data_IF_933690751576
#
_entry.id   IF_933690751576
#
_cell.length_a   1.000
_cell.length_b   1.000
_cell.length_c   1.000
_cell.angle_alpha   90.00
_cell.angle_beta   90.00
_cell.angle_gamma   90.00
#
_symmetry.space_group_name_H-M   'P 1'
#
loop_
_entity.id
_entity.type
_entity.pdbx_description
1 polymer ?
#
# COMPACT_ATOMS: atom_id res chain seq x y z
N UNK A 1 -59.81 21.15 19.05
CA UNK A 1 -61.05 19.82 19.85
C UNK A 1 -59.82 18.96 19.51
N UNK A 2 -59.10 18.68 20.81
CA UNK A 2 -59.95 17.73 22.32
C UNK A 2 -59.27 16.47 21.51
N UNK A 3 -58.36 15.78 21.96
CA UNK A 3 -58.71 15.00 23.47
C UNK A 3 -57.67 13.90 24.05
N UNK A 4 -56.73 14.31 25.24
CA UNK A 4 -55.69 13.17 25.84
C UNK A 4 -56.10 12.30 25.77
N UNK A 5 -54.93 11.02 25.85
CA UNK A 5 -55.26 9.82 26.27
C UNK A 5 -54.04 9.26 26.58
N UNK A 6 -53.78 9.37 28.02
CA UNK A 6 -52.28 8.69 28.39
C UNK A 6 -52.65 6.90 29.01
N UNK A 7 -51.60 6.17 28.85
CA UNK A 7 -51.41 4.66 29.05
C UNK A 7 -50.44 4.49 29.20
N UNK A 8 -49.56 4.67 30.36
CA UNK A 8 -48.57 3.73 31.27
C UNK A 8 -48.81 2.22 30.95
N UNK A 9 -47.25 1.64 30.38
CA UNK A 9 -47.19 0.33 30.38
C UNK A 9 -45.56 0.10 31.02
N UNK A 10 -45.57 -1.18 31.75
CA UNK A 10 -44.61 -1.48 32.75
C UNK A 10 -42.86 -1.58 32.31
N UNK A 11 -42.89 -1.19 33.27
CA UNK A 11 -41.05 -1.54 32.78
C UNK A 11 -40.21 -2.73 33.47
N UNK A 12 -40.07 -3.33 32.28
CA UNK A 12 -39.41 -4.40 32.59
C UNK A 12 -37.88 -4.77 32.82
N UNK A 13 -37.33 -4.99 33.94
CA UNK A 13 -35.54 -4.53 34.38
C UNK A 13 -35.52 -6.23 33.65
N UNK A 14 -34.67 -5.95 32.11
CA UNK A 14 -33.83 -7.10 32.16
C UNK A 14 -32.11 -7.17 32.43
N UNK A 15 -32.05 -8.02 33.58
CA UNK A 15 -30.87 -8.19 33.97
C UNK A 15 -30.03 -8.61 32.95
N UNK A 16 -28.62 -7.74 33.06
CA UNK A 16 -27.75 -8.41 32.22
C UNK A 16 -27.21 -9.32 32.51
N UNK A 17 -26.62 -10.48 32.22
CA UNK A 17 -25.86 -11.87 32.12
C UNK A 17 -24.94 -12.05 31.45
N UNK A 18 -24.05 -11.32 31.59
CA UNK A 18 -22.40 -10.91 31.26
C UNK A 18 -21.88 -11.95 31.47
N UNK A 19 -21.33 -13.21 31.01
CA UNK A 19 -20.71 -14.11 31.32
C UNK A 19 -20.96 -15.22 29.76
N UNK A 20 -20.12 -15.37 28.66
CA UNK A 20 -20.49 -16.08 27.52
C UNK A 20 -19.08 -16.03 26.67
N UNK A 21 -19.28 -14.78 25.72
CA UNK A 21 -18.70 -14.71 24.42
C UNK A 21 -17.26 -14.98 24.20
N UNK A 22 -15.67 -14.74 25.43
CA UNK A 22 -15.11 -15.03 25.19
C UNK A 22 -14.09 -16.08 24.98
N UNK A 23 -14.85 -17.12 25.37
CA UNK A 23 -14.76 -18.74 24.91
C UNK A 23 -15.02 -19.26 23.58
N UNK A 24 -16.04 -18.77 22.69
CA UNK A 24 -16.97 -19.42 22.03
C UNK A 24 -15.64 -18.61 20.29
N UNK A 25 -15.34 -17.29 20.46
CA UNK A 25 -14.35 -16.71 19.62
C UNK A 25 -12.80 -17.08 19.16
N UNK A 26 -12.58 -17.85 20.50
CA UNK A 26 -11.32 -18.55 20.74
C UNK A 26 -11.17 -20.05 20.02
N UNK A 27 -12.31 -20.45 20.37
CA UNK A 27 -12.81 -21.75 19.47
C UNK A 27 -12.89 -21.86 18.42
N UNK A 28 -13.20 -20.63 17.71
CA UNK A 28 -13.92 -20.90 16.53
C UNK A 28 -12.41 -20.07 15.68
N UNK A 29 -11.44 -19.48 16.00
CA UNK A 29 -9.97 -18.84 15.79
C UNK A 29 -9.15 -20.40 15.23
N UNK A 30 -9.19 -20.83 16.34
CA UNK A 30 -8.29 -22.32 16.84
C UNK A 30 -8.58 -23.29 15.29
N UNK A 31 -10.27 -23.61 15.12
CA UNK A 31 -10.74 -24.34 14.22
C UNK A 31 -10.38 -24.23 12.75
N UNK A 32 -10.63 -22.83 12.58
CA UNK A 32 -10.50 -22.01 11.60
C UNK A 32 -8.85 -22.01 10.76
N UNK A 33 -7.64 -21.95 12.36
CA UNK A 33 -6.15 -22.13 12.21
C UNK A 33 -5.92 -23.41 11.51
N UNK A 34 -6.78 -24.70 12.08
CA UNK A 34 -6.36 -26.19 11.70
C UNK A 34 -7.39 -26.50 10.46
N UNK A 35 -8.11 -26.02 10.32
CA UNK A 35 -8.72 -25.71 8.53
C UNK A 35 -7.75 -25.65 7.44
N UNK A 36 -6.96 -24.11 7.85
CA UNK A 36 -5.82 -23.87 6.94
C UNK A 36 -4.69 -24.48 6.79
N UNK A 37 -4.09 -24.63 8.13
CA UNK A 37 -2.97 -25.56 7.93
C UNK A 37 -3.01 -27.21 7.23
N UNK A 38 -4.83 -27.71 7.40
CA UNK A 38 -4.99 -28.77 6.95
C UNK A 38 -5.11 -29.39 5.44
N UNK A 39 -5.81 -27.87 4.82
CA UNK A 39 -5.57 -27.45 3.57
C UNK A 39 -4.33 -27.59 2.68
N UNK A 40 -3.31 -26.74 3.48
CA UNK A 40 -2.15 -26.29 2.89
C UNK A 40 -1.26 -27.68 2.78
N UNK A 41 -1.37 -28.36 3.97
CA UNK A 41 -0.83 -29.83 4.06
C UNK A 41 -1.23 -30.69 2.79
N UNK A 42 -2.83 -30.79 2.57
CA UNK A 42 -3.16 -31.33 1.63
C UNK A 42 -2.64 -30.58 0.29
N UNK A 43 -2.70 -29.26 -0.33
CA UNK A 43 -1.91 -28.78 -1.28
C UNK A 43 -0.96 -29.36 -1.59
N UNK A 44 0.16 -29.68 -0.34
CA UNK A 44 2.01 -29.79 -0.69
C UNK A 44 2.13 -30.96 -0.79
N UNK A 45 1.35 -32.14 -0.35
CA UNK A 45 1.50 -33.71 -0.86
C UNK A 45 0.93 -33.84 -1.89
N UNK A 46 -0.91 -33.44 -2.49
CA UNK A 46 -1.06 -33.88 -3.75
C UNK A 46 -0.70 -33.02 -5.10
N UNK A 47 0.31 -31.77 -5.03
CA UNK A 47 -0.36 -30.68 -5.80
C UNK A 47 -1.48 -30.45 -6.66
N UNK A 48 -2.62 -30.85 -6.35
CA UNK A 48 -3.91 -30.39 -6.64
C UNK A 48 -3.89 -28.70 -7.00
N UNK A 49 -4.38 -28.64 -8.07
CA UNK A 49 -4.59 -27.05 -8.78
C UNK A 49 -6.18 -26.23 -8.48
N UNK A 50 -6.95 -27.44 -8.23
CA UNK A 50 -7.99 -27.07 -7.84
C UNK A 50 -9.01 -27.50 -6.47
N UNK A 51 -9.27 -26.73 -5.54
CA UNK A 51 -10.14 -27.43 -4.46
C UNK A 51 -11.41 -27.10 -5.03
N UNK A 52 -12.29 -28.49 -4.77
CA UNK A 52 -13.57 -27.96 -4.96
C UNK A 52 -14.60 -27.90 -3.76
N UNK A 53 -15.32 -26.99 -3.15
CA UNK A 53 -15.95 -26.65 -1.86
C UNK A 53 -17.39 -27.60 -2.57
N UNK A 54 -17.76 -28.45 -1.66
CA UNK A 54 -18.58 -29.48 -1.17
C UNK A 54 -19.58 -29.11 0.03
N UNK A 55 -19.14 -28.45 0.72
CA UNK A 55 -20.05 -27.98 2.03
C UNK A 55 -20.99 -27.19 1.92
N UNK A 56 -21.84 -27.16 2.82
CA UNK A 56 -22.91 -26.48 2.93
C UNK A 56 -22.86 -25.29 4.14
N UNK A 57 -23.91 -24.69 3.80
CA UNK A 57 -24.13 -23.80 5.46
C UNK A 57 -24.95 -24.81 6.36
N UNK A 58 -24.51 -24.60 7.62
CA UNK A 58 -23.28 -23.39 8.21
C UNK A 58 -22.38 -24.32 8.54
N UNK A 59 -21.86 -25.69 8.01
CA UNK A 59 -20.43 -26.39 8.05
C UNK A 59 -19.32 -25.26 7.83
N UNK A 60 -19.61 -24.26 6.78
CA UNK A 60 -18.63 -23.67 6.21
C UNK A 60 -19.26 -22.06 5.71
N UNK A 61 -19.06 -21.46 6.98
CA UNK A 61 -19.32 -19.67 6.63
C UNK A 61 -18.85 -19.25 5.49
N UNK A 62 -19.21 -17.69 5.41
CA UNK A 62 -18.38 -16.65 4.49
C UNK A 62 -17.12 -16.65 4.63
N UNK A 63 -16.73 -16.17 6.17
CA UNK A 63 -15.88 -16.55 6.95
C UNK A 63 -14.41 -17.53 6.37
N UNK A 64 -14.89 -18.64 7.09
CA UNK A 64 -14.04 -19.73 6.95
C UNK A 64 -13.76 -20.34 5.56
N UNK A 65 -14.71 -19.93 4.42
CA UNK A 65 -14.96 -20.22 2.74
C UNK A 65 -13.55 -18.92 2.39
N UNK A 66 -13.31 -17.70 3.14
CA UNK A 66 -12.49 -17.05 2.63
C UNK A 66 -11.09 -17.20 3.08
N UNK A 67 -10.84 -17.99 4.07
CA UNK A 67 -9.75 -18.24 4.59
C UNK A 67 -9.07 -19.79 3.63
N UNK A 68 -9.99 -20.46 3.44
CA UNK A 68 -10.11 -21.54 2.56
C UNK A 68 -9.65 -21.02 0.88
N UNK A 69 -9.93 -20.31 0.67
CA UNK A 69 -9.82 -19.80 -0.77
C UNK A 69 -8.52 -18.78 -0.40
N UNK A 70 -8.11 -18.38 0.84
CA UNK A 70 -6.78 -17.77 0.75
C UNK A 70 -5.47 -18.82 0.63
N UNK A 71 -5.84 -19.61 1.52
CA UNK A 71 -4.42 -20.90 1.30
C UNK A 71 -5.11 -21.29 -0.04
N UNK A 72 -6.10 -21.36 -0.61
CA UNK A 72 -5.90 -22.18 -1.75
C UNK A 72 -5.27 -21.36 -2.90
N UNK A 73 -5.71 -20.64 -2.88
CA UNK A 73 -4.87 -19.10 -4.12
C UNK A 73 -3.20 -18.92 -3.52
N UNK A 74 -3.12 -18.98 -2.79
CA UNK A 74 -1.51 -18.96 -1.99
C UNK A 74 -1.03 -19.86 -2.44
N UNK A 75 -1.49 -21.18 -2.90
CA UNK A 75 -0.70 -22.49 -3.47
C UNK A 75 -0.73 -22.95 -4.95
N UNK A 76 -1.42 -21.43 -5.87
CA UNK A 76 -1.77 -21.11 -7.08
C UNK A 76 -2.90 -22.22 -7.51
N UNK A 77 -3.75 -22.68 -6.64
CA UNK A 77 -4.89 -23.58 -7.29
C UNK A 77 -5.66 -22.72 -7.02
N UNK A 78 -6.82 -22.77 -7.79
CA UNK A 78 -8.50 -22.75 -7.76
C UNK A 78 -9.16 -23.07 -7.00
N UNK A 79 -10.17 -22.24 -6.30
CA UNK A 79 -10.96 -22.32 -5.71
C UNK A 79 -13.06 -22.50 -6.47
N UNK A 80 -13.21 -23.46 -6.24
CA UNK A 80 -14.54 -23.94 -7.48
C UNK A 80 -15.46 -24.11 -6.03
N UNK A 81 -16.34 -23.19 -5.63
CA UNK A 81 -17.94 -23.71 -5.24
C UNK A 81 -18.76 -24.19 -6.58
N UNK A 82 -20.30 -23.97 -6.02
CA UNK A 82 -21.25 -24.58 -6.66
C UNK A 82 -21.68 -22.88 -7.81
N UNK A 83 -21.77 -21.64 -6.92
CA UNK A 83 -22.27 -20.41 -7.98
C UNK A 83 -20.97 -19.60 -7.89
N UNK A 84 -19.62 -19.90 -7.45
CA UNK A 84 -18.85 -19.25 -7.56
C UNK A 84 -17.51 -20.09 -7.83
N UNK A 85 -16.15 -19.17 -8.43
CA UNK A 85 -14.83 -19.20 -8.69
C UNK A 85 -13.84 -18.44 -8.25
N UNK A 86 -12.68 -18.64 -7.77
CA UNK A 86 -11.89 -18.03 -6.97
C UNK A 86 -10.42 -18.56 -8.03
N UNK A 87 -9.99 -17.79 -9.08
CA UNK A 87 -8.37 -18.34 -9.36
C UNK A 87 -7.10 -17.14 -9.11
N UNK A 88 -6.52 -17.92 -9.08
CA UNK A 88 -5.20 -17.39 -8.74
C UNK A 88 -4.62 -16.03 -9.76
N UNK A 89 -4.22 -15.87 -9.30
CA UNK A 89 -4.18 -14.01 -10.24
C UNK A 89 -3.01 -14.77 -10.90
N UNK A 90 -3.06 -14.77 -12.36
CA UNK A 90 -2.10 -15.16 -13.59
C UNK A 90 -1.35 -13.96 -13.35
N UNK A 91 -0.06 -14.92 -13.11
CA UNK A 91 1.51 -13.90 -13.24
C UNK A 91 2.09 -13.53 -14.67
N UNK A 92 2.87 -12.42 -15.08
CA UNK A 92 2.92 -12.73 -16.11
C UNK A 92 4.50 -12.71 -15.98
N UNK A 93 5.36 -13.03 -17.11
CA UNK A 93 6.78 -13.60 -17.20
C UNK A 93 7.40 -13.24 -15.86
N UNK A 94 8.52 -13.94 -15.86
CA UNK A 94 9.20 -13.93 -14.55
C UNK A 94 10.33 -13.05 -14.68
N UNK A 95 10.27 -11.53 -14.02
CA UNK A 95 11.72 -10.81 -14.05
C UNK A 95 13.08 -11.28 -14.17
N UNK A 96 13.73 -10.79 -15.28
CA UNK A 96 15.13 -10.88 -15.27
C UNK A 96 16.26 -10.65 -14.02
N UNK A 97 15.60 -9.56 -13.16
CA UNK A 97 16.25 -8.44 -12.30
C UNK A 97 15.54 -9.16 -11.05
N UNK A 98 16.02 -9.11 -9.60
CA UNK A 98 15.57 -9.33 -8.60
C UNK A 98 15.01 -8.18 -8.04
N UNK A 99 13.84 -8.66 -7.61
CA UNK A 99 12.76 -7.72 -7.53
C UNK A 99 11.77 -7.81 -6.27
N UNK A 100 11.03 -6.86 -5.83
CA UNK A 100 10.25 -7.01 -4.64
C UNK A 100 9.06 -6.17 -5.12
N UNK A 101 8.12 -6.82 -4.43
CA UNK A 101 6.35 -5.93 -4.71
C UNK A 101 5.92 -5.92 -3.43
N UNK A 102 5.57 -4.00 -3.86
CA UNK A 102 4.81 -3.26 -2.77
C UNK A 102 3.58 -3.76 -2.69
N UNK A 103 2.36 -4.63 -2.02
CA UNK A 103 1.17 -4.70 -2.65
C UNK A 103 0.57 -3.29 -1.35
N UNK A 104 -0.99 -3.39 -1.32
CA UNK A 104 -1.78 -3.22 -0.15
C UNK A 104 -2.96 -3.98 -0.05
N UNK A 105 -3.42 -3.70 1.16
CA UNK A 105 -4.94 -4.19 1.36
C UNK A 105 -5.91 -3.00 0.64
N UNK A 106 -5.51 -1.84 0.63
CA UNK A 106 -6.83 -1.17 -0.01
C UNK A 106 -6.10 0.23 -0.69
N UNK A 107 -6.74 1.27 -0.84
CA UNK A 107 -6.46 2.98 -1.45
C UNK A 107 -5.86 3.73 0.07
N UNK A 108 -5.31 4.50 -0.06
CA UNK A 108 -4.66 5.43 0.79
C UNK A 108 -3.92 4.53 1.95
N UNK A 109 -3.83 3.40 2.29
CA UNK A 109 -2.61 2.91 2.98
C UNK A 109 -1.47 3.18 3.12
N UNK A 110 -1.26 3.98 2.36
CA UNK A 110 0.57 4.54 2.38
C UNK A 110 1.59 3.78 1.32
N UNK A 111 1.26 2.91 0.38
CA UNK A 111 1.69 2.32 -0.50
C UNK A 111 3.09 2.83 -1.32
N UNK A 112 2.50 4.33 -1.61
CA UNK A 112 3.33 5.32 -2.15
C UNK A 112 4.75 5.73 -1.57
N UNK A 113 4.10 5.97 -0.42
CA UNK A 113 5.23 6.57 1.00
C UNK A 113 5.98 5.20 0.99
N UNK A 114 5.34 3.81 0.91
CA UNK A 114 6.57 2.70 0.98
C UNK A 114 7.33 2.62 -0.19
N UNK A 115 6.48 2.74 -1.16
CA UNK A 115 7.18 2.50 -2.33
C UNK A 115 8.61 3.45 -2.43
N UNK A 116 8.46 4.78 -1.99
CA UNK A 116 9.40 5.99 -2.10
C UNK A 116 10.40 6.00 -1.32
N UNK A 117 10.25 5.32 -0.21
CA UNK A 117 11.19 4.69 1.06
C UNK A 117 11.98 3.99 0.39
N UNK A 118 11.33 2.90 -0.23
CA UNK A 118 12.45 1.78 -1.06
C UNK A 118 13.16 2.41 -2.31
N UNK A 119 12.33 3.02 -3.02
CA UNK A 119 13.52 3.53 -4.00
C UNK A 119 14.25 4.58 -3.80
N UNK A 120 14.32 5.54 -2.58
CA UNK A 120 15.77 6.08 -1.99
C UNK A 120 16.37 5.21 -1.70
N UNK A 121 16.05 4.49 -0.69
CA UNK A 121 17.30 3.25 0.06
C UNK A 121 18.29 2.78 -0.62
N UNK A 122 17.44 2.46 -2.18
CA UNK A 122 18.06 1.33 -2.95
C UNK A 122 18.90 2.30 -3.92
N UNK A 123 18.13 3.33 -4.46
CA UNK A 123 19.17 4.55 -5.01
C UNK A 123 20.44 5.23 -4.03
N UNK A 124 20.31 5.08 -2.82
CA UNK A 124 21.65 5.67 -2.35
C UNK A 124 22.42 4.16 -2.43
N UNK A 125 21.92 2.93 -2.02
CA UNK A 125 22.63 1.71 -2.12
C UNK A 125 23.31 1.22 -3.74
N UNK A 126 22.10 1.49 -4.62
CA UNK A 126 23.54 0.81 -5.70
C UNK A 126 23.33 1.45 -6.76
N UNK A 127 23.02 2.77 -6.79
CA UNK A 127 23.00 3.86 -7.54
C UNK A 127 21.67 4.33 -8.18
N UNK A 128 21.24 5.48 -8.54
CA UNK A 128 19.85 5.86 -9.03
C UNK A 128 19.78 5.72 -10.60
N UNK A 129 20.44 4.84 -11.04
CA UNK A 129 20.16 4.49 -12.35
C UNK A 129 20.00 2.80 -12.28
N UNK A 130 20.40 2.22 -11.38
CA UNK A 130 20.12 0.81 -10.97
C UNK A 130 19.03 0.36 -9.79
N UNK A 131 18.14 1.23 -9.83
CA UNK A 131 17.13 0.78 -9.45
C UNK A 131 15.70 1.36 -10.24
N UNK A 132 14.94 0.56 -10.27
CA UNK A 132 13.55 0.88 -10.96
C UNK A 132 12.54 0.71 -10.10
N UNK A 133 11.38 1.51 -10.18
CA UNK A 133 10.40 1.25 -9.79
C UNK A 133 9.25 1.63 -11.00
N UNK A 134 8.36 0.34 -11.13
CA UNK A 134 6.92 0.26 -11.67
C UNK A 134 6.00 0.30 -11.12
N UNK A 135 5.25 1.21 -11.40
CA UNK A 135 4.20 2.01 -10.83
C UNK A 135 2.94 1.47 -11.74
N UNK A 136 2.13 0.97 -10.89
CA UNK A 136 0.89 0.57 -12.09
C UNK A 136 -0.41 1.57 -11.27
N UNK A 137 -0.55 2.48 -11.96
CA UNK A 137 -2.07 3.41 -11.45
C UNK A 137 -3.07 2.92 -12.41
N UNK A 138 -4.17 3.50 -12.18
CA UNK A 138 -5.62 3.87 -13.59
C UNK A 138 -5.09 4.58 -13.97
N UNK A 139 -4.23 5.92 -13.53
CA UNK A 139 -3.95 7.20 -14.40
C UNK A 139 -3.25 7.08 -15.12
N UNK A 140 -2.12 5.66 -15.26
CA UNK A 140 -1.12 5.68 -15.60
C UNK A 140 -1.12 5.80 -17.03
N UNK A 141 -0.02 6.13 -17.89
CA UNK A 141 0.01 5.90 -19.45
C UNK A 141 -0.59 4.76 -20.00
N UNK A 142 -0.77 4.99 -21.44
CA UNK A 142 -1.89 3.75 -22.07
C UNK A 142 -0.42 2.69 -23.00
N UNK A 143 0.83 3.65 -22.81
CA UNK A 143 1.78 2.51 -23.33
C UNK A 143 2.61 2.43 -22.06
N UNK A 144 3.24 2.02 -21.50
CA UNK A 144 4.50 2.32 -20.53
C UNK A 144 5.26 3.44 -20.86
N UNK A 145 5.85 4.58 -19.64
CA UNK A 145 6.76 5.36 -19.87
C UNK A 145 7.88 5.50 -18.84
N UNK A 146 8.95 5.61 -19.42
CA UNK A 146 9.89 5.78 -18.45
C UNK A 146 10.45 7.05 -18.19
N UNK A 147 10.70 7.53 -16.99
CA UNK A 147 11.59 8.47 -16.21
C UNK A 147 12.65 8.37 -15.77
N UNK A 148 13.42 8.59 -16.24
CA UNK A 148 15.09 8.05 -16.25
C UNK A 148 15.65 8.73 -14.69
N UNK A 149 16.21 7.56 -13.99
CA UNK A 149 17.32 8.44 -12.66
C UNK A 149 18.30 9.85 -13.50
N UNK A 150 18.36 10.94 -12.49
CA UNK A 150 19.01 11.67 -12.87
C UNK A 150 18.16 12.80 -13.72
N UNK A 151 16.93 12.51 -14.57
CA UNK A 151 16.25 13.45 -14.94
C UNK A 151 15.46 14.06 -14.16
N UNK A 152 15.82 14.82 -13.04
CA UNK A 152 15.52 15.69 -11.87
C UNK A 152 13.89 16.76 -12.57
N UNK A 153 12.99 15.68 -12.67
CA UNK A 153 12.06 16.24 -12.41
C UNK A 153 11.65 16.67 -11.59
N UNK A 154 11.66 18.16 -12.11
CA UNK A 154 11.09 19.37 -10.63
C UNK A 154 9.74 19.55 -10.67
N UNK A 155 9.25 20.76 -9.85
CA UNK A 155 8.07 21.38 -9.73
C UNK A 155 7.36 22.14 -11.41
N UNK A 156 8.34 22.86 -11.69
CA UNK A 156 8.64 22.74 -13.57
C UNK A 156 8.02 22.04 -14.65
N UNK A 157 8.83 21.10 -14.43
CA UNK A 157 8.76 19.67 -15.22
C UNK A 157 7.14 19.30 -14.85
N UNK A 158 6.92 18.99 -14.11
CA UNK A 158 5.62 18.41 -13.62
C UNK A 158 4.32 19.43 -14.03
N UNK A 159 4.42 20.47 -13.98
CA UNK A 159 3.72 21.39 -14.07
C UNK A 159 3.31 21.86 -15.58
N UNK A 160 4.71 21.71 -16.59
CA UNK A 160 4.61 21.46 -18.16
C UNK A 160 4.10 20.25 -18.49
N UNK A 161 4.20 19.26 -17.94
CA UNK A 161 3.54 17.60 -18.45
C UNK A 161 1.98 17.86 -17.80
N UNK A 162 1.59 18.86 -17.13
CA UNK A 162 0.29 18.98 -16.77
C UNK A 162 -0.43 19.98 -17.63
N UNK A 163 0.23 21.00 -18.30
CA UNK A 163 -0.17 21.63 -19.03
C UNK A 163 -0.33 21.41 -20.30
N UNK A 164 0.39 20.15 -21.04
CA UNK A 164 0.17 19.11 -21.99
C UNK A 164 -0.91 18.30 -21.73
N UNK A 165 -1.34 18.42 -20.73
CA UNK A 165 -3.28 17.94 -20.33
C UNK A 165 -2.57 16.15 -20.75
N UNK A 166 -1.36 15.85 -19.55
CA UNK A 166 -1.02 14.56 -19.35
C UNK A 166 -1.16 14.51 -17.59
N UNK A 167 -1.38 13.19 -17.03
CA UNK A 167 -1.77 13.27 -15.97
C UNK A 167 -0.76 13.14 -14.73
N UNK A 168 -0.19 14.55 -14.96
CA UNK A 168 1.47 14.57 -13.91
C UNK A 168 0.94 14.19 -12.45
N UNK A 169 -0.02 13.77 -11.99
CA UNK A 169 -0.30 13.46 -10.67
C UNK A 169 -0.41 11.64 -10.60
N UNK A 170 0.17 11.15 -11.57
CA UNK A 170 0.49 9.36 -11.59
C UNK A 170 1.41 9.44 -10.70
N UNK A 171 1.22 8.22 -10.19
CA UNK A 171 2.38 7.17 -9.48
C UNK A 171 3.79 7.31 -9.53
N UNK A 172 3.98 6.71 -10.77
CA UNK A 172 5.23 7.15 -11.07
C UNK A 172 5.96 7.93 -11.68
N UNK A 173 5.50 9.44 -11.66
CA UNK A 173 5.70 10.71 -11.76
C UNK A 173 6.02 10.85 -9.98
N UNK A 174 5.27 10.92 -9.56
CA UNK A 174 5.11 11.15 -7.64
C UNK A 174 6.43 10.43 -7.55
N UNK A 175 6.89 9.19 -7.36
CA UNK A 175 7.90 8.38 -7.59
C UNK A 175 9.20 9.00 -7.87
N UNK A 176 9.30 9.55 -9.30
CA UNK A 176 10.49 9.72 -9.94
C UNK A 176 11.13 11.25 -9.14
N UNK A 177 9.87 12.13 -8.73
CA UNK A 177 10.20 13.49 -8.36
C UNK A 177 10.46 13.13 -6.37
N UNK A 178 10.10 12.30 -5.77
CA UNK A 178 10.35 11.50 -4.58
C UNK A 178 11.59 11.16 -4.58
N UNK A 179 12.04 10.26 -5.06
CA UNK A 179 13.38 8.96 -5.20
C UNK A 179 14.55 9.69 -5.98
N UNK A 180 14.16 10.53 -7.23
CA UNK A 180 14.86 10.46 -8.41
C UNK A 180 15.52 8.81 -9.35
N UNK A 181 14.94 8.24 -8.62
CA UNK A 181 15.41 6.95 -9.42
C UNK A 181 14.29 6.73 -10.81
N UNK A 182 15.34 5.48 -11.33
CA UNK A 182 14.44 5.72 -12.39
C UNK A 182 12.83 4.83 -12.99
N UNK A 183 12.06 5.53 -13.31
CA UNK A 183 10.56 5.09 -12.94
C UNK A 183 9.84 4.68 -14.32
N UNK A 184 8.89 3.71 -14.21
CA UNK A 184 8.22 3.25 -15.34
C UNK A 184 6.55 3.27 -14.76
N UNK A 185 5.79 3.85 -15.44
CA UNK A 185 4.30 4.27 -15.38
C UNK A 185 3.53 3.36 -16.27
N UNK A 186 2.70 2.84 -15.46
CA UNK A 186 1.73 1.04 -16.18
C UNK A 186 0.14 1.91 -15.66
N UNK A 187 -0.28 1.78 -16.87
CA UNK A 187 -1.81 1.39 -16.38
C UNK A 187 -2.83 0.05 -16.37
N UNK A 188 -3.57 0.71 -15.61
CA UNK A 188 -4.68 -0.47 -14.99
C UNK A 188 -5.88 -0.50 -15.06
N UNK A 189 -7.03 -1.31 -15.49
CA UNK A 189 -7.97 -1.00 -15.54
C UNK A 189 -8.60 -2.45 -14.55
N UNK A 190 -9.93 -1.86 -13.91
CA UNK A 190 -10.79 -3.11 -12.63
C UNK A 190 -9.88 -3.47 -11.88
N UNK A 191 -10.34 -4.56 -10.56
CA UNK A 191 -9.58 -5.13 -9.94
C UNK A 191 -10.25 -5.72 -9.57
N UNK A 192 -9.94 -7.01 -9.20
CA UNK A 192 -10.24 -8.37 -8.08
C UNK A 192 -9.87 -8.08 -6.97
N UNK A 193 -10.72 -8.93 -6.38
CA UNK A 193 -10.87 -9.27 -4.76
C UNK A 193 -9.68 -9.65 -4.16
N UNK A 194 -9.06 -10.77 -4.82
CA UNK A 194 -7.14 -11.17 -4.43
C UNK A 194 -6.39 -10.42 -5.16
N UNK A 195 -6.48 -9.23 -6.13
CA UNK A 195 -5.58 -8.11 -6.29
C UNK A 195 -5.00 -8.46 -8.13
N UNK A 196 -5.80 -9.32 -8.73
CA UNK A 196 -5.68 -9.18 -10.38
C UNK A 196 -6.30 -8.03 -10.78
N UNK A 197 -6.35 -7.64 -11.41
CA UNK A 197 -6.51 -6.11 -12.83
C UNK A 197 -7.02 -6.79 -13.86
N UNK A 198 -8.57 -6.68 -14.84
CA UNK A 198 -8.92 -6.74 -15.76
C UNK A 198 -7.87 -6.68 -17.05
N UNK A 199 -7.72 -5.74 -16.68
CA UNK A 199 -6.57 -5.56 -18.23
C UNK A 199 -5.38 -4.83 -17.13
N UNK A 200 -3.67 -4.54 -17.56
CA UNK A 200 -2.97 -3.66 -17.63
C UNK A 200 -1.86 -4.13 -18.77
N UNK A 201 -1.25 -3.10 -18.35
CA UNK A 201 0.59 -2.79 -19.55
C UNK A 201 1.51 -3.19 -18.63
N UNK A 202 1.67 -4.01 -17.37
CA UNK A 202 2.92 -4.74 -16.63
C UNK A 202 3.62 -5.01 -17.45
N UNK A 203 3.32 -6.31 -18.48
CA UNK A 203 3.63 -7.38 -19.01
C UNK A 203 4.62 -6.45 -20.23
N UNK A 204 4.04 -4.99 -20.62
CA UNK A 204 4.86 -4.23 -21.74
C UNK A 204 6.15 -3.70 -21.21
N UNK A 205 5.94 -3.04 -19.67
CA UNK A 205 6.46 -2.57 -18.83
C UNK A 205 7.80 -3.36 -18.47
N UNK A 206 7.33 -4.95 -18.01
CA UNK A 206 8.46 -5.76 -17.22
C UNK A 206 9.38 -6.03 -18.98
N UNK A 207 9.02 -6.05 -20.50
CA UNK A 207 10.08 -6.04 -21.04
C UNK A 207 11.12 -4.57 -21.38
N UNK A 208 10.63 -3.74 -21.10
CA UNK A 208 11.38 -2.71 -20.90
C UNK A 208 12.43 -2.65 -19.73
N UNK A 209 11.87 -2.90 -18.40
CA UNK A 209 12.92 -3.46 -17.48
C UNK A 209 13.76 -4.30 -17.78
N UNK A 210 13.51 -5.01 -18.27
CA UNK A 210 14.37 -6.18 -19.06
C UNK A 210 15.68 -5.90 -19.22
N UNK A 211 15.37 -5.02 -20.24
CA UNK A 211 16.76 -3.90 -21.45
C UNK A 211 17.47 -2.97 -20.44
N UNK A 212 16.84 -2.96 -19.02
CA UNK A 212 17.42 -2.09 -18.28
C UNK A 212 18.46 -2.25 -17.50
N UNK A 213 19.64 -1.20 -17.42
CA UNK A 213 20.70 -1.89 -16.28
C UNK A 213 20.57 -1.79 -14.65
N UNK A 214 19.00 -2.67 -14.68
CA UNK A 214 18.85 -2.36 -13.41
C UNK A 214 19.27 -3.96 -12.51
N UNK A 215 19.83 -2.92 -11.27
CA UNK A 215 20.48 -4.24 -10.15
C UNK A 215 18.82 -4.74 -9.79
N UNK A 216 17.83 -3.86 -9.41
CA UNK A 216 16.75 -4.38 -8.46
C UNK A 216 15.73 -3.60 -9.07
N UNK A 217 14.71 -4.58 -8.89
CA UNK A 217 12.90 -3.63 -9.47
C UNK A 217 11.90 -3.99 -8.39
N UNK A 218 11.46 -2.41 -8.18
CA UNK A 218 10.34 -2.39 -7.05
C UNK A 218 9.01 -2.16 -7.89
N UNK A 219 7.94 -3.38 -7.90
CA UNK A 219 7.03 -3.50 -8.48
C UNK A 219 5.77 -2.71 -7.47
N UNK A 220 5.42 -1.76 -7.72
CA UNK A 220 4.52 -0.86 -6.94
C UNK A 220 2.86 -1.17 -7.54
N UNK A 221 2.60 -1.91 -6.55
CA UNK A 221 0.33 -2.12 -6.88
C UNK A 221 -0.29 -0.98 -6.46
N UNK A 222 -1.64 -1.24 -7.43
CA UNK A 222 -2.66 0.41 -7.10
C UNK A 222 -3.78 -0.11 -6.38
N UNK A 223 -4.21 0.56 -5.18
CA UNK A 223 -5.02 -0.07 -4.53
C UNK A 223 -4.87 -1.41 -3.69
N UNK A 224 -5.83 -2.03 -4.02
CA UNK A 224 -5.96 -3.60 -3.64
C UNK A 224 -5.65 -4.77 -5.11
N UNK A 225 -4.76 -3.80 -5.71
CA UNK A 225 -4.80 -4.90 -7.15
C UNK A 225 -3.10 -4.48 -7.00
N UNK A 226 -2.89 -5.81 -7.39
CA UNK A 226 -1.01 -6.18 -6.96
C UNK A 226 -0.36 -6.13 -8.53
N UNK A 227 0.57 -6.14 -8.73
CA UNK A 227 1.41 -6.61 -10.11
C UNK A 227 1.61 -7.65 -10.45
N UNK A 228 0.90 -7.97 -11.65
CA UNK A 228 1.18 -9.48 -12.09
C UNK A 228 2.56 -9.87 -12.44
N UNK A 229 2.98 -9.93 -11.59
CA UNK A 229 4.96 -10.43 -11.21
C UNK A 229 5.39 -11.16 -9.93
N UNK A 230 6.11 -12.06 -10.65
CA UNK A 230 6.12 -12.66 -10.01
C UNK A 230 7.84 -12.43 -8.86
N UNK A 231 7.33 -11.58 -7.78
CA UNK A 231 8.79 -10.95 -7.44
C UNK A 231 9.21 -11.94 -6.23
N UNK A 232 10.46 -11.71 -5.59
CA UNK A 232 11.15 -12.30 -4.96
C UNK A 232 10.96 -12.10 -3.49
N UNK A 233 10.40 -11.15 -3.46
CA UNK A 233 9.85 -10.72 -1.78
C UNK A 233 8.67 -9.56 -2.50
N UNK A 234 7.64 -10.15 -1.01
CA UNK A 234 6.01 -9.32 -1.23
C UNK A 234 6.57 -8.67 0.21
N UNK A 235 6.30 -7.66 0.23
CA UNK A 235 6.01 -6.13 0.73
C UNK A 235 4.03 -5.94 0.56
N UNK A 236 3.50 -6.25 1.48
CA UNK A 236 2.16 -5.62 1.99
C UNK A 236 2.13 -4.36 3.16
N UNK A 237 1.31 -3.56 2.81
CA UNK A 237 0.82 -2.28 3.39
C UNK A 237 -0.68 -2.23 3.77
N UNK A 238 -0.87 -1.91 5.08
CA UNK A 238 -2.28 -1.79 5.28
C UNK A 238 -2.19 -0.62 6.26
N UNK A 239 -3.73 -0.22 6.67
CA UNK A 239 -3.23 1.29 7.71
C UNK A 239 -4.14 0.67 8.69
N UNK A 240 -3.47 0.66 9.94
CA UNK A 240 -4.05 0.84 11.85
C UNK A 240 -5.56 1.20 11.76
N UNK A 241 -5.79 2.30 10.38
CA UNK A 241 -7.34 2.06 10.94
C UNK A 241 -8.13 1.63 10.20
N UNK A 242 -8.33 0.61 9.14
CA UNK A 242 -8.62 -0.25 8.66
C UNK A 242 -9.36 -1.13 9.73
N UNK A 243 -10.80 -1.95 9.38
CA UNK A 243 -11.02 -2.95 9.96
C UNK A 243 -9.85 -4.21 10.28
N UNK A 244 -10.10 -5.00 11.14
CA UNK A 244 -8.91 -6.07 10.86
C UNK A 244 -8.96 -6.85 9.77
N UNK A 245 -10.65 -7.14 9.70
CA UNK A 245 -11.19 -7.93 8.61
C UNK A 245 -10.44 -7.82 7.18
N UNK A 246 -9.93 -6.38 7.03
CA UNK A 246 -9.60 -5.92 5.90
C UNK A 246 -8.07 -6.32 5.77
N UNK A 247 -7.51 -7.01 6.65
CA UNK A 247 -5.79 -7.08 6.94
C UNK A 247 -6.08 -8.92 7.00
N UNK A 248 -6.30 -9.23 7.83
CA UNK A 248 -6.63 -10.84 8.17
C UNK A 248 -7.57 -11.46 8.28
N UNK A 249 -8.87 -10.76 7.27
CA UNK A 249 -10.39 -11.67 7.27
C UNK A 249 -10.39 -11.27 5.72
N UNK A 250 -11.17 -12.31 4.70
CA UNK A 250 -11.54 -12.22 3.50
C UNK A 250 -10.24 -12.54 2.93
N UNK A 251 -9.95 -11.73 1.40
CA UNK A 251 -8.53 -12.10 0.97
C UNK A 251 -7.57 -11.14 1.48
N UNK A 252 -7.43 -10.61 2.49
CA UNK A 252 -6.65 -9.92 3.40
C UNK A 252 -5.86 -11.14 3.92
N UNK A 253 -6.21 -12.43 4.55
CA UNK A 253 -5.88 -13.36 4.31
C UNK A 253 -4.42 -14.04 3.55
N UNK A 254 -5.37 -14.00 2.50
CA UNK A 254 -4.10 -14.26 1.37
C UNK A 254 -3.04 -13.15 1.03
N UNK A 255 -3.18 -12.09 1.25
CA UNK A 255 -2.37 -11.16 1.43
C UNK A 255 -1.44 -11.45 2.18
N UNK A 256 -1.73 -11.85 3.55
CA UNK A 256 -0.69 -12.22 4.42
C UNK A 256 -0.07 -13.13 4.30
N UNK A 257 -0.36 -14.12 3.94
CA UNK A 257 0.09 -15.72 3.40
C UNK A 257 1.42 -15.09 2.42
N UNK A 258 0.90 -14.11 1.38
CA UNK A 258 1.74 -13.96 -0.25
C UNK A 258 3.02 -13.08 0.36
N UNK A 259 3.19 -12.54 1.52
CA UNK A 259 4.00 -11.72 1.88
C UNK A 259 5.24 -11.74 2.99
N UNK A 260 6.28 -11.31 2.52
CA UNK A 260 7.40 -11.37 3.37
C UNK A 260 7.36 -10.67 5.04
N UNK A 261 6.92 -9.22 4.63
CA UNK A 261 6.84 -7.89 5.57
C UNK A 261 5.57 -7.35 5.59
N UNK A 262 4.98 -6.94 6.54
CA UNK A 262 4.00 -5.94 6.33
C UNK A 262 4.17 -4.51 7.11
N UNK A 263 3.91 -3.39 6.65
CA UNK A 263 4.21 -2.08 6.80
C UNK A 263 2.70 -1.85 7.21
N UNK A 264 2.42 -1.40 8.31
CA UNK A 264 1.28 -1.30 9.14
C UNK A 264 1.40 0.37 9.44
N UNK A 265 0.69 1.02 8.55
CA UNK A 265 0.87 2.59 8.88
C UNK A 265 0.01 3.38 9.91
N UNK A 266 0.01 4.57 10.21
CA UNK A 266 -0.74 5.27 10.93
C UNK A 266 -0.89 4.48 12.40
N UNK A 267 -0.31 4.16 12.67
CA UNK A 267 -0.16 3.60 14.53
C UNK A 267 0.46 4.68 15.28
N UNK A 268 -0.50 5.59 15.53
CA UNK A 268 -0.43 6.44 16.59
C UNK A 268 -1.44 7.52 17.14
N UNK A 269 -1.70 7.76 18.23
CA UNK A 269 -2.70 8.41 18.81
C UNK A 269 -2.99 9.94 18.23
N UNK A 270 -4.25 9.99 18.21
CA UNK A 270 -5.90 9.82 18.24
C UNK A 270 -6.12 8.68 17.55
N UNK A 271 -5.47 8.43 16.63
CA UNK A 271 -5.94 6.90 15.76
C UNK A 271 -5.82 5.55 16.00
N UNK A 272 -4.72 5.65 16.75
CA UNK A 272 -4.04 4.12 16.86
C UNK A 272 -3.78 3.71 17.92
N UNK A 273 -3.89 3.37 19.06
CA UNK A 273 -3.27 2.71 20.43
C UNK A 273 -2.32 1.71 19.99
N UNK A 274 -1.38 1.42 21.33
CA UNK A 274 -0.47 0.72 21.43
C UNK A 274 -1.32 -0.88 21.37
N UNK A 275 -2.41 -0.97 21.88
CA UNK A 275 -3.08 -2.57 22.22
C UNK A 275 -3.87 -2.48 20.79
N UNK A 276 -4.10 -1.77 19.92
CA UNK A 276 -4.61 -1.76 18.40
C UNK A 276 -3.58 -2.60 18.03
N UNK A 277 -2.40 -2.26 18.03
CA UNK A 277 -1.31 -2.11 17.37
C UNK A 277 -1.13 -4.24 17.83
N UNK A 278 -1.02 -4.16 18.95
CA UNK A 278 -0.71 -5.72 19.34
C UNK A 278 -1.55 -6.34 18.75
N UNK A 279 -2.87 -6.30 19.33
CA UNK A 279 -4.15 -7.40 18.09
C UNK A 279 -3.79 -7.40 17.42
N UNK A 280 -3.18 -6.14 15.62
CA UNK A 280 -3.08 -6.57 14.38
C UNK A 280 -2.34 -7.17 14.34
N UNK A 281 -0.60 -7.34 15.35
CA UNK A 281 0.42 -7.84 15.47
C UNK A 281 0.14 -9.67 15.33
N UNK A 282 -1.09 -9.69 16.13
CA UNK A 282 -1.19 -11.20 16.91
C UNK A 282 -2.13 -12.01 15.73
N UNK A 283 -3.46 -10.96 15.25
CA UNK A 283 -4.05 -11.45 14.25
C UNK A 283 -3.38 -11.70 12.82
N UNK A 284 -2.24 -11.28 12.47
CA UNK A 284 -1.55 -11.47 11.25
C UNK A 284 -0.36 -12.28 11.80
N UNK A 285 0.00 -12.80 12.61
CA UNK A 285 0.61 -14.03 13.23
C UNK A 285 -0.03 -15.33 13.42
N UNK A 286 -1.35 -14.92 13.32
CA UNK A 286 -2.55 -16.03 13.20
C UNK A 286 -2.59 -16.66 11.83
N UNK A 287 -2.47 -15.96 11.04
CA UNK A 287 -2.45 -15.78 9.93
C UNK A 287 -0.91 -16.67 8.83
N UNK A 288 -0.06 -16.09 9.37
CA UNK A 288 1.10 -16.14 8.76
C UNK A 288 2.48 -15.57 9.85
N UNK A 289 3.16 -16.39 10.81
CA UNK A 289 4.20 -16.25 11.72
C UNK A 289 5.06 -15.72 11.47
N UNK A 290 5.46 -16.21 9.95
CA UNK A 290 6.68 -15.74 9.10
C UNK A 290 6.48 -13.89 8.42
N UNK A 291 5.48 -13.36 9.21
CA UNK A 291 5.01 -11.89 8.66
C UNK A 291 5.62 -10.98 9.34
N UNK A 292 7.03 -10.21 8.69
CA UNK A 292 7.46 -9.28 9.89
C UNK A 292 6.42 -8.15 9.71
N UNK A 293 5.39 -7.56 11.21
CA UNK A 293 4.71 -6.61 11.26
C UNK A 293 5.64 -5.59 11.91
N UNK A 294 5.79 -4.31 11.22
CA UNK A 294 6.26 -2.89 10.90
C UNK A 294 5.38 -1.91 11.35
N UNK A 295 4.93 -1.80 12.25
CA UNK A 295 4.16 -0.42 12.66
C UNK A 295 4.94 0.74 12.58
N UNK A 296 4.42 1.54 11.88
CA UNK A 296 4.79 2.83 11.28
C UNK A 296 3.93 4.13 11.47
N UNK A 297 4.52 5.35 11.18
CA UNK A 297 3.62 6.41 11.17
C UNK A 297 4.10 7.35 10.06
N UNK A 298 3.25 8.04 9.43
CA UNK A 298 3.57 9.31 8.23
C UNK A 298 4.06 10.67 8.50
N UNK A 299 5.50 10.87 8.19
CA UNK A 299 5.80 12.53 8.49
C UNK A 299 6.09 13.34 7.23
N UNK A 300 6.04 14.42 7.07
CA UNK A 300 5.91 15.10 5.76
C UNK A 300 7.49 15.13 5.87
N UNK A 301 7.83 14.84 4.54
CA UNK A 301 9.27 15.08 4.51
C UNK A 301 9.40 16.15 3.34
N UNK A 302 9.98 17.05 3.29
CA UNK A 302 10.23 18.57 2.17
C UNK A 302 11.74 18.17 1.25
N UNK A 303 11.36 17.98 -0.06
CA UNK A 303 12.62 17.20 -0.55
C UNK A 303 13.58 18.15 -0.89
N UNK A 304 13.28 19.70 -0.87
CA UNK A 304 14.43 20.38 -0.71
C UNK A 304 14.15 21.61 0.72
N UNK A 305 15.28 22.25 1.03
CA UNK A 305 14.85 22.43 2.18
C UNK A 305 14.46 23.35 2.85
N UNK A 306 13.64 23.60 4.07
CA UNK A 306 12.57 24.34 4.25
C UNK A 306 13.15 25.36 5.70
N UNK A 307 14.37 25.34 5.67
CA UNK A 307 14.75 25.59 7.31
C UNK A 307 15.16 27.42 7.05
N UNK A 308 14.22 27.56 8.36
CA UNK A 308 14.18 29.13 8.48
C UNK A 308 13.19 29.58 7.52
N UNK A 309 12.77 29.01 6.83
CA UNK A 309 11.46 30.10 5.61
C UNK A 309 9.96 29.90 6.51
N UNK A 310 9.44 30.87 6.11
CA UNK A 310 7.80 31.22 6.27
C UNK A 310 7.26 30.09 5.35
N UNK A 311 6.41 28.85 5.84
CA UNK A 311 5.77 27.60 4.86
C UNK A 311 4.46 27.94 5.20
N UNK A 312 4.19 28.07 3.78
CA UNK A 312 2.24 27.25 4.12
C UNK A 312 1.99 26.01 3.53
N UNK A 313 2.05 25.13 4.54
CA UNK A 313 1.88 23.47 3.79
C UNK A 313 0.17 22.72 3.77
N UNK A 314 0.22 22.56 2.53
CA UNK A 314 -1.01 21.64 1.96
C UNK A 314 -0.98 20.54 1.27
N UNK A 315 -1.69 19.74 2.32
CA UNK A 315 -1.73 18.32 2.88
C UNK A 315 -3.24 17.14 2.49
N UNK A 316 -3.20 15.96 1.92
CA UNK A 316 -4.44 15.56 2.05
C UNK A 316 -4.78 15.05 3.38
N UNK A 317 -3.93 14.97 4.69
CA UNK A 317 -3.68 14.47 5.64
C UNK A 317 -5.54 14.79 6.37
N UNK A 318 -5.71 14.45 7.45
CA UNK A 318 -6.75 14.67 8.25
C UNK A 318 -6.45 16.11 8.97
N UNK A 319 -7.58 17.24 9.64
CA UNK A 319 -7.43 17.60 10.79
C UNK A 319 -7.08 17.69 11.62
N UNK A 320 -7.05 16.16 12.34
CA UNK A 320 -6.78 16.26 13.23
C UNK A 320 -4.89 15.79 13.45
N UNK A 321 -4.51 15.46 11.98
CA UNK A 321 -2.80 15.49 12.34
C UNK A 321 -2.41 16.78 12.07
N UNK A 322 -2.90 17.41 11.93
CA UNK A 322 -2.54 18.80 11.45
C UNK A 322 -1.31 19.35 12.37
N UNK A 323 -2.02 19.64 13.26
CA UNK A 323 -0.89 19.68 14.94
C UNK A 323 0.62 18.77 14.88
N UNK A 324 0.89 17.24 14.52
CA UNK A 324 1.82 16.74 14.36
C UNK A 324 2.61 16.89 13.28
N UNK A 325 1.99 17.03 12.34
CA UNK A 325 3.01 17.55 10.73
C UNK A 325 3.38 18.35 10.92
N UNK A 326 3.12 19.78 11.42
CA UNK A 326 3.45 20.92 11.47
C UNK A 326 4.32 20.62 12.75
N UNK A 327 4.72 20.68 14.36
CA UNK A 327 5.20 20.66 14.93
C UNK A 327 6.93 19.59 14.28
N UNK A 328 6.78 18.32 13.37
CA UNK A 328 7.34 17.68 13.01
C UNK A 328 8.61 18.83 11.54
N UNK A 329 7.37 19.33 10.99
CA UNK A 329 8.30 20.48 10.43
C UNK A 329 9.07 21.39 10.53
N UNK A 330 8.72 21.53 11.92
CA UNK A 330 9.00 22.68 12.48
C UNK A 330 10.37 22.48 13.53
N UNK A 331 9.75 21.39 14.02
CA UNK A 331 11.09 20.66 15.07
C UNK A 331 12.32 19.74 14.33
N UNK A 332 12.25 19.24 13.12
CA UNK A 332 13.46 18.01 12.33
C UNK A 332 13.70 18.87 10.91
N UNK A 333 12.46 19.64 10.14
CA UNK A 333 12.69 19.94 9.25
C UNK A 333 13.16 22.02 9.22
N UNK A 334 13.47 22.56 10.91
CA UNK A 334 13.63 24.23 10.50
C UNK A 334 12.33 24.60 9.73
N UNK A 335 11.51 24.39 9.54
CA UNK A 335 10.73 25.36 9.06
C UNK A 335 10.01 26.36 10.08
N UNK A 336 9.11 27.61 9.89
CA UNK A 336 8.27 27.92 10.22
C UNK A 336 6.85 28.29 9.46
N UNK A 337 5.81 27.15 9.93
CA UNK A 337 4.76 27.26 9.55
C UNK A 337 3.95 28.20 9.69
N UNK A 338 3.48 28.35 9.06
CA UNK A 338 2.52 29.83 8.70
C UNK A 338 0.94 29.46 8.57
N UNK A 339 0.97 28.28 8.01
CA UNK A 339 -0.43 28.23 7.46
C UNK A 339 -0.58 26.16 7.34
N UNK A 340 -1.40 25.64 7.47
CA UNK A 340 -1.78 24.27 7.36
C UNK A 340 -3.20 24.25 6.52
N UNK A 341 -2.84 23.95 5.25
CA UNK A 341 -4.27 23.33 4.97
C UNK A 341 -4.32 21.53 4.93
N UNK A 342 -5.43 21.01 5.27
CA UNK A 342 -5.78 20.08 4.80
C UNK A 342 -6.74 19.63 3.90
N UNK A 343 -6.89 20.45 3.07
CA UNK A 343 -7.97 20.76 1.89
C UNK A 343 -7.38 20.11 0.11
N UNK A 344 -6.16 19.85 0.59
CA UNK A 344 -5.58 19.33 -0.94
C UNK A 344 -6.06 18.87 -1.83
N UNK A 345 -7.36 18.30 -1.10
CA UNK A 345 -8.12 16.88 -2.69
C UNK A 345 -9.41 18.07 -3.08
N UNK A 346 -9.66 18.90 -2.13
CA UNK A 346 -10.57 20.07 -2.20
C UNK A 346 -10.18 20.93 -3.14
N UNK A 347 -10.62 20.71 -4.41
CA UNK A 347 -10.22 22.26 -5.10
C UNK A 347 -10.83 23.63 -4.83
N UNK A 348 -12.18 24.41 -4.44
CA UNK A 348 -12.26 25.45 -3.96
C UNK A 348 -11.98 25.83 -2.56
N UNK A 349 -11.80 24.71 -1.71
CA UNK A 349 -11.46 24.83 -0.25
C UNK A 349 -9.57 25.31 -0.28
N UNK A 350 -9.09 24.72 -1.06
CA UNK A 350 -7.72 24.25 -1.59
C UNK A 350 -7.23 26.29 -2.19
N UNK A 351 -8.07 26.47 -2.73
CA UNK A 351 -7.99 27.82 -3.69
C UNK A 351 -8.21 29.11 -2.48
N UNK A 352 -8.79 28.95 -1.59
CA UNK A 352 -9.44 29.64 -0.37
C UNK A 352 -7.83 29.77 0.40
N UNK A 353 -7.55 28.71 0.85
CA UNK A 353 -6.63 28.48 1.60
C UNK A 353 -5.16 29.16 0.84
N UNK A 354 -5.11 28.58 0.00
CA UNK A 354 -3.60 29.49 -1.00
C UNK A 354 -3.73 30.86 -1.48
N UNK A 355 -4.94 31.67 -1.33
CA UNK A 355 -5.22 32.83 -1.28
C UNK A 355 -4.93 33.52 0.06
N UNK A 356 -5.13 32.94 1.08
CA UNK A 356 -4.97 33.21 2.48
C UNK A 356 -3.97 33.16 3.16
N UNK A 357 -3.00 32.11 2.04
CA UNK A 357 -1.15 32.00 2.67
C UNK A 357 -0.53 32.78 1.90
N UNK A 358 -0.74 33.49 1.12
CA UNK A 358 -0.27 34.52 0.15
C UNK A 358 0.85 35.42 0.98
N UNK A 359 0.25 35.83 1.56
CA UNK A 359 0.86 37.46 2.75
C UNK A 359 1.91 36.66 3.62
N UNK A 360 1.35 35.23 3.82
CA UNK A 360 2.40 34.80 5.27
C UNK A 360 3.48 33.96 4.87
N UNK A 361 3.56 33.22 3.79
CA UNK A 361 4.54 32.48 3.74
C UNK A 361 5.39 33.10 2.27
N UNK A 362 6.32 32.29 2.47
CA UNK A 362 7.48 32.06 1.50
C UNK A 362 7.84 30.81 0.15
N UNK A 363 7.48 29.88 0.97
CA UNK A 363 7.02 28.48 0.30
C UNK A 363 6.13 28.37 0.60
N UNK A 364 5.59 27.72 -0.27
CA UNK A 364 4.23 26.28 -0.45
C UNK A 364 4.79 25.11 -0.82
N UNK A 365 5.00 24.36 0.09
CA UNK A 365 5.22 23.03 0.57
C UNK A 365 3.65 22.40 0.29
N UNK A 366 3.92 21.16 -0.45
CA UNK A 366 2.85 20.49 -0.70
C UNK A 366 3.19 19.30 -1.60
N UNK A 367 1.88 18.48 -1.09
CA UNK A 367 2.09 16.78 -1.55
C UNK A 367 2.13 16.91 -3.34
N UNK A 368 2.07 16.08 -3.96
CA UNK A 368 2.29 15.43 -5.54
C UNK A 368 0.57 15.09 -5.78
N UNK A 369 -0.13 15.87 -5.69
CA UNK A 369 -1.57 15.65 -6.10
C UNK A 369 -2.03 16.10 -7.56
N UNK A 370 -3.03 15.82 -8.00
CA UNK A 370 -3.96 16.90 -9.27
C UNK A 370 -4.03 18.17 -8.92
N UNK A 371 -4.44 18.44 -7.58
CA UNK A 371 -4.92 20.08 -6.74
C UNK A 371 -3.82 20.96 -6.82
N UNK A 372 -2.47 19.83 -6.08
CA UNK A 372 -1.30 20.60 -5.75
C UNK A 372 -0.57 21.27 -7.06
N UNK A 373 -0.74 20.44 -8.37
CA UNK A 373 -0.27 21.02 -10.02
C UNK A 373 -1.09 22.56 -10.64
N UNK A 374 -2.45 21.93 -10.30
CA UNK A 374 -3.68 23.15 -11.08
C UNK A 374 -3.92 24.56 -10.59
N UNK A 375 -3.26 24.29 -8.62
CA UNK A 375 -4.38 25.19 -7.87
C UNK A 375 -2.92 25.72 -7.34
N UNK A 376 -1.91 24.89 -6.91
CA UNK A 376 -0.79 25.20 -5.82
C UNK A 376 0.41 25.61 -6.44
N UNK A 377 0.61 25.15 -7.54
CA UNK A 377 1.76 25.43 -8.23
C UNK A 377 1.43 26.77 -9.81
N UNK A 378 0.30 26.45 -9.71
CA UNK A 378 -0.26 28.05 -10.22
C UNK A 378 -0.10 29.36 -9.77
N UNK A 379 -0.64 28.74 -8.81
CA UNK A 379 -0.49 30.49 -7.98
C UNK A 379 0.87 30.64 -7.37
N UNK A 380 1.76 29.51 -6.89
CA UNK A 380 2.98 29.82 -6.44
C UNK A 380 3.60 30.75 -7.80
N UNK A 381 3.79 29.84 -8.78
CA UNK A 381 4.39 30.61 -10.12
C UNK A 381 3.80 32.18 -10.34
N UNK A 382 2.61 32.54 -9.79
CA UNK A 382 1.89 34.01 -10.22
C UNK A 382 1.97 34.69 -9.12
N UNK A 383 2.21 34.19 -7.77
CA UNK A 383 2.61 35.37 -6.48
C UNK A 383 4.35 34.82 -6.51
N UNK A 384 5.06 34.54 -7.30
CA UNK A 384 7.04 34.11 -6.91
C UNK A 384 6.77 33.31 -5.82
N UNK A 385 6.07 32.42 -5.31
CA UNK A 385 6.75 31.90 -4.37
C UNK A 385 7.13 30.87 -4.75
N UNK A 386 8.12 30.23 -3.67
CA UNK A 386 9.07 29.21 -4.30
C UNK A 386 8.11 27.95 -3.71
N UNK A 387 7.68 26.55 -4.63
CA UNK A 387 7.14 25.81 -4.23
C UNK A 387 8.28 24.29 -4.08
N UNK A 388 7.97 24.15 -2.84
CA UNK A 388 8.41 22.55 -2.56
C UNK A 388 7.15 21.57 -2.94
N UNK A 389 8.02 20.31 -2.71
CA UNK A 389 7.24 19.46 -3.27
C UNK A 389 7.61 18.60 -1.62
N UNK A 390 6.40 17.82 -1.20
CA UNK A 390 6.12 16.96 0.42
C UNK A 390 6.37 15.96 -0.05
N UNK A 391 7.32 14.74 0.72
CA UNK A 391 7.16 13.51 0.54
C UNK A 391 6.30 13.02 1.89
N UNK A 392 5.96 11.84 2.01
CA UNK A 392 5.59 11.11 3.40
C UNK A 392 6.75 10.13 3.58
N UNK A 393 7.17 10.48 4.34
CA UNK A 393 8.36 9.79 5.10
C UNK A 393 8.03 8.57 6.25
N UNK A 394 8.08 7.77 6.20
CA UNK A 394 7.68 6.35 7.40
C UNK A 394 8.74 6.85 8.45
N UNK A 395 8.29 6.75 9.74
CA UNK A 395 9.01 6.27 10.77
C UNK A 395 8.27 4.96 11.96
N UNK A 396 9.56 4.26 11.84
CA UNK A 396 9.11 2.99 12.95
C UNK A 396 8.23 3.70 14.16
N UNK A 397 7.17 3.06 14.82
CA UNK A 397 6.91 3.73 16.11
C UNK A 397 7.69 2.30 17.05
N UNK A 398 8.31 1.59 16.52
CA UNK A 398 9.05 0.45 17.80
C UNK A 398 10.18 0.99 18.00
N UNK A 399 11.18 1.49 17.11
CA UNK A 399 12.25 1.84 17.68
C UNK A 399 13.37 1.28 16.13
N UNK A 400 12.90 0.05 15.55
CA UNK A 400 13.41 0.04 14.89
C UNK A 400 14.31 0.56 13.54
N UNK A 401 15.26 0.65 12.89
CA UNK A 401 15.92 1.37 11.75
C UNK A 401 15.22 0.55 10.21
N UNK A 402 14.67 1.54 10.10
CA UNK A 402 13.47 1.01 8.36
C UNK A 402 14.83 0.76 7.22
N UNK A 403 15.94 1.63 7.59
CA UNK A 403 16.87 1.46 6.97
C UNK A 403 17.58 -0.12 6.51
N UNK A 404 17.81 -0.30 7.62
CA UNK A 404 18.28 -1.76 7.89
C UNK A 404 16.98 -3.04 7.64
N UNK A 405 15.71 -2.73 7.93
CA UNK A 405 14.46 -3.82 7.47
C UNK A 405 14.62 -3.12 6.14
N UNK A 406 14.81 -2.47 5.12
CA UNK A 406 14.77 -2.47 3.53
C UNK A 406 15.47 -3.02 3.32
N UNK A 407 17.05 -3.00 3.86
CA UNK A 407 17.98 -3.56 3.10
C UNK A 407 18.16 -5.31 3.33
N UNK A 408 17.71 -5.81 4.92
CA UNK A 408 17.45 -7.12 4.65
C UNK A 408 16.10 -7.41 4.03
N UNK A 409 15.34 -6.84 3.98
CA UNK A 409 14.46 -7.26 2.75
C UNK A 409 14.78 -7.35 1.10
N UNK A 410 15.69 -6.67 0.70
CA UNK A 410 16.58 -6.53 -0.40
C UNK A 410 17.37 -7.58 -0.39
N UNK A 411 17.90 -7.83 0.30
CA UNK A 411 19.01 -9.03 0.47
C UNK A 411 18.34 -10.22 0.47
N UNK A 412 17.51 -10.45 0.88
CA UNK A 412 16.32 -11.31 0.97
C UNK A 412 16.31 -11.75 -0.76
N UNK A 413 15.81 -10.54 -1.06
CA UNK A 413 15.44 -10.87 -2.31
C UNK A 413 16.58 -11.00 -3.50
N UNK A 414 17.96 -10.46 -3.50
CA UNK A 414 18.88 -11.30 -4.25
C UNK A 414 19.27 -12.35 -3.78
N UNK A 415 18.86 -12.76 -2.76
CA UNK A 415 19.28 -14.33 -2.20
C UNK A 415 18.74 -14.74 -2.90
N UNK A 416 17.04 -15.03 -3.27
CA UNK A 416 16.16 -16.01 -3.60
C UNK A 416 16.60 -15.61 -4.94
N UNK A 417 16.52 -14.51 -5.75
CA UNK A 417 17.34 -14.85 -7.07
C UNK A 417 17.83 -15.20 -7.63
N UNK A 418 19.05 -15.20 -6.54
CA UNK A 418 20.37 -16.11 -7.44
C UNK A 418 20.16 -17.79 -7.14
N UNK A 419 18.97 -18.21 -6.04
CA UNK A 419 18.79 -19.57 -5.97
C UNK A 419 17.74 -19.75 -7.05
N UNK A 420 16.97 -19.13 -7.61
CA UNK A 420 15.94 -18.94 -8.70
C UNK A 420 14.26 -19.60 -7.87
N UNK A 421 14.70 -19.04 -6.55
CA UNK A 421 13.49 -19.00 -5.88
C UNK A 421 12.92 -17.76 -5.86
N UNK A 422 11.18 -17.73 -5.51
CA UNK A 422 10.20 -16.73 -5.68
C UNK A 422 9.51 -16.38 -4.25
N UNK A 423 9.15 -14.98 -4.28
CA UNK A 423 8.38 -14.80 -2.93
C UNK A 423 7.73 -16.37 -2.02
N UNK A 424 6.80 -15.83 -1.19
CA UNK A 424 6.06 -16.72 -0.37
C UNK A 424 4.86 -17.17 -0.87
N UNK A 425 4.41 -16.82 -2.12
CA UNK A 425 3.80 -18.80 -2.68
C UNK A 425 4.33 -19.61 -2.80
N UNK A 426 3.55 -20.37 -2.35
CA UNK A 426 4.32 -21.69 -1.88
C UNK A 426 3.70 -22.44 -3.62
N UNK A 427 5.06 -23.49 -3.65
CA UNK A 427 5.11 -24.00 -5.11
C UNK A 427 5.15 -25.09 -4.63
N UNK A 428 4.76 -26.08 -5.82
CA UNK A 428 4.69 -27.52 -5.43
C UNK A 428 6.33 -28.03 -6.10
N UNK A 429 6.77 -28.94 -5.73
CA UNK A 429 8.11 -29.48 -5.55
C UNK A 429 8.10 -29.78 -7.31
N UNK A 430 8.39 -29.74 -8.54
CA UNK A 430 7.95 -29.59 -10.15
C UNK A 430 7.63 -28.50 -10.99
N UNK A 431 7.24 -27.26 -10.29
CA UNK A 431 7.10 -26.48 -11.56
C UNK A 431 8.16 -25.35 -12.31
N UNK A 432 9.49 -25.84 -11.83
CA UNK A 432 11.08 -25.25 -11.83
C UNK A 432 11.10 -25.86 -13.32
N UNK A 433 10.42 -26.56 -14.11
CA UNK A 433 10.80 -27.29 -15.20
C UNK A 433 10.44 -26.54 -16.77
N UNK A 434 9.18 -26.58 -16.46
CA UNK A 434 8.15 -26.08 -17.77
C UNK A 434 8.12 -24.33 -18.23
N UNK A 435 8.29 -23.82 -17.08
CA UNK A 435 8.52 -22.30 -17.67
C UNK A 435 9.63 -21.60 -18.85
N UNK A 436 10.83 -22.15 -18.83
CA UNK A 436 11.68 -22.01 -20.09
C UNK A 436 11.71 -21.88 -21.71
N UNK A 437 9.95 -22.52 -21.80
CA UNK A 437 10.18 -22.40 -23.42
C UNK A 437 8.53 -21.79 -23.78
N UNK A 438 8.45 -20.63 -23.91
CA UNK A 438 7.44 -20.24 -25.16
C UNK A 438 7.68 -18.51 -25.10
#
# INVERSE_FOLDING_TARGET
MTGAGAGGGPSASAAASGGGESGSGASVARATAAMREALGSLLARTGARVVVDVSDEPVLGYQERFQLISVALSWGARYVGADFEFSPQPLARLSSKPSLAIIGTGKRVGKTAVSGMFGRRLGGRFGLDQVVIVAMGRGGPAAPQVVYGGDRLGARGLLEVSRQGLHAASDYLEDAVLTGVTTVGCRRCGGGMAGASMKDTVGEALRLVDDMPATVVVWEGSGSASPPVQAQVVVCVASALQPPEYITGYLGTYRMLISDALFLTMCEPPFCDVARVDALRSDVASVNPEVDVIPTVLRPRPVDSVAGRRVAFFTTATPESAGLLTRHLEEVHGARVTAVSTDLARRPALAEAVAAAAGKADVFLTEIKAAALDVVAEAAAAQGKELVFCDNELVATDGRDLAAVIDGLTDKALARFAAGEYGPRRSHDGDAGEGRQR
#
